data_IF_639940588717
#
_entry.id   IF_639940588717
#
_cell.length_a   1.000
_cell.length_b   1.000
_cell.length_c   1.000
_cell.angle_alpha   90.00
_cell.angle_beta   90.00
_cell.angle_gamma   90.00
#
_symmetry.space_group_name_H-M   'P 1'
#
loop_
_entity.id
_entity.type
_entity.pdbx_description
1 polymer ?
#
# COMPACT_ATOMS: atom_id res chain seq x y z
N UNK A 1 8.57 21.39 -33.56
CA UNK A 1 8.11 22.66 -32.71
C UNK A 1 6.96 21.77 -31.84
N UNK A 2 7.55 20.94 -31.13
CA UNK A 2 6.97 19.94 -30.26
C UNK A 2 7.19 21.12 -28.55
N UNK A 3 5.90 21.59 -28.24
CA UNK A 3 5.35 22.60 -27.22
C UNK A 3 5.46 21.29 -26.00
N UNK A 4 6.41 21.65 -25.19
CA UNK A 4 6.72 20.97 -23.98
C UNK A 4 6.30 21.68 -22.79
N UNK A 5 5.02 21.82 -22.64
CA UNK A 5 5.31 22.89 -21.06
C UNK A 5 5.22 21.58 -20.09
N UNK A 6 6.22 21.51 -18.92
CA UNK A 6 6.04 20.90 -18.16
C UNK A 6 5.04 21.91 -17.05
N UNK A 7 4.25 21.28 -16.49
CA UNK A 7 3.07 21.25 -15.57
C UNK A 7 3.67 20.21 -14.32
N UNK A 8 5.36 21.85 -13.53
CA UNK A 8 5.71 21.85 -12.31
C UNK A 8 3.97 21.64 -11.26
N UNK A 9 3.88 20.69 -10.68
CA UNK A 9 3.01 20.47 -9.60
C UNK A 9 3.35 20.91 -8.41
N UNK A 10 3.58 22.13 -7.71
CA UNK A 10 4.22 22.21 -6.61
C UNK A 10 3.41 21.72 -5.54
N UNK A 11 3.62 20.86 -4.97
CA UNK A 11 3.05 20.68 -3.67
C UNK A 11 3.41 21.28 -2.67
N UNK A 12 2.69 22.45 -2.40
CA UNK A 12 2.58 23.20 -1.42
C UNK A 12 2.18 22.43 -0.28
N UNK A 13 2.79 21.82 0.92
CA UNK A 13 2.60 21.37 1.74
C UNK A 13 2.24 22.25 2.58
N UNK A 14 1.33 23.07 3.25
CA UNK A 14 0.73 24.07 4.34
C UNK A 14 0.33 23.08 5.19
N UNK A 15 0.90 22.74 6.09
CA UNK A 15 0.56 21.82 7.56
C UNK A 15 0.13 22.94 9.03
N UNK A 16 -1.40 23.43 8.50
CA UNK A 16 -1.42 23.93 9.96
C UNK A 16 -2.98 23.42 9.71
N UNK A 17 -3.25 22.21 10.23
CA UNK A 17 -4.49 22.00 10.65
C UNK A 17 -4.67 20.88 12.22
N UNK A 18 -4.61 22.44 13.44
CA UNK A 18 -4.78 22.38 14.65
C UNK A 18 -6.80 22.14 14.56
N UNK A 19 -6.63 20.89 14.13
CA UNK A 19 -8.40 20.50 14.76
C UNK A 19 -8.23 19.86 15.92
N UNK A 20 -9.02 20.70 17.14
CA UNK A 20 -9.70 19.57 17.73
C UNK A 20 -10.71 18.77 17.82
N UNK A 21 -10.96 18.00 17.70
CA UNK A 21 -11.68 17.01 17.52
C UNK A 21 -12.34 16.28 18.89
N UNK A 22 -12.78 16.76 20.36
CA UNK A 22 -13.69 16.64 21.14
C UNK A 22 -14.63 15.30 20.62
N UNK A 23 -14.58 14.09 20.46
CA UNK A 23 -15.87 12.75 20.64
C UNK A 23 -14.84 11.25 20.87
N UNK A 24 -14.97 10.63 21.24
CA UNK A 24 -14.97 9.63 22.03
C UNK A 24 -14.98 8.03 20.88
N UNK A 25 -13.87 8.23 20.14
CA UNK A 25 -13.56 7.23 19.18
C UNK A 25 -12.14 6.48 19.40
N UNK A 26 -11.90 5.69 19.57
CA UNK A 26 -10.32 4.90 19.83
C UNK A 26 -9.74 4.79 18.67
N UNK A 27 -9.16 6.04 17.60
CA UNK A 27 -8.55 5.48 16.57
C UNK A 27 -7.32 5.43 17.21
N UNK A 28 -6.71 4.29 16.56
CA UNK A 28 -5.38 3.94 17.06
C UNK A 28 -4.55 4.79 16.02
N UNK A 29 -3.63 5.78 16.89
CA UNK A 29 -2.64 6.00 16.18
C UNK A 29 -1.59 5.12 15.14
N UNK A 30 -1.77 5.03 14.12
CA UNK A 30 -0.89 3.79 13.28
C UNK A 30 0.37 4.46 13.44
N UNK A 31 0.56 5.69 12.97
CA UNK A 31 1.47 6.28 13.20
C UNK A 31 3.15 6.34 14.16
N UNK A 32 1.87 6.20 15.57
CA UNK A 32 2.72 6.08 16.88
C UNK A 32 2.99 4.56 17.24
N UNK A 33 2.57 3.72 16.59
CA UNK A 33 2.91 2.22 16.48
C UNK A 33 4.25 1.58 15.85
N UNK A 34 4.86 0.95 16.76
CA UNK A 34 6.23 0.24 16.37
C UNK A 34 5.89 -0.77 15.09
N UNK A 35 6.56 -0.57 13.96
CA UNK A 35 6.53 -1.58 12.91
C UNK A 35 6.20 -2.65 13.13
N UNK A 36 7.11 -4.21 14.19
CA UNK A 36 6.72 -4.76 14.56
C UNK A 36 5.30 -5.33 14.79
N UNK A 37 4.69 -4.08 16.00
CA UNK A 37 2.90 -4.33 16.21
C UNK A 37 2.21 -4.13 14.59
N UNK A 38 2.82 -3.11 14.07
CA UNK A 38 1.61 -3.06 13.07
C UNK A 38 1.89 -3.95 11.37
N UNK A 39 2.83 -4.70 12.03
CA UNK A 39 3.43 -6.02 11.22
C UNK A 39 1.81 -7.11 11.55
N UNK A 40 2.01 -7.07 12.97
CA UNK A 40 1.23 -8.39 13.68
C UNK A 40 -0.09 -8.17 13.54
N UNK A 41 -0.50 -7.24 13.01
CA UNK A 41 -1.89 -6.91 12.56
C UNK A 41 -2.33 -7.35 10.96
N UNK A 42 -1.06 -7.61 10.35
CA UNK A 42 -1.24 -7.62 8.85
C UNK A 42 -0.95 -9.37 8.85
N UNK A 43 -2.09 -9.75 7.59
CA UNK A 43 -1.96 -10.99 7.14
C UNK A 43 -1.23 -10.75 5.90
N UNK A 44 -0.12 -11.84 5.92
CA UNK A 44 0.49 -11.97 4.25
C UNK A 44 0.08 -13.58 3.66
N UNK A 45 -0.24 -13.29 2.52
CA UNK A 45 -0.83 -14.36 1.80
C UNK A 45 0.23 -14.65 0.67
N UNK A 46 1.01 -15.52 0.26
CA UNK A 46 1.32 -16.10 -0.94
C UNK A 46 0.65 -16.28 -2.08
N UNK A 47 0.85 -16.30 -3.13
CA UNK A 47 -0.36 -16.91 -4.20
C UNK A 47 0.63 -16.86 -5.41
N UNK A 48 -0.39 -17.47 -6.87
CA UNK A 48 0.63 -17.91 -7.57
C UNK A 48 -0.76 -17.15 -8.50
N UNK A 49 0.73 -16.23 -9.26
CA UNK A 49 -0.19 -14.88 -10.38
C UNK A 49 -0.37 -15.84 -11.73
N UNK A 50 -1.73 -15.88 -11.91
CA UNK A 50 -2.35 -16.37 -13.51
C UNK A 50 -2.31 -15.25 -13.89
N UNK A 51 -0.77 -15.40 -14.80
CA UNK A 51 -0.23 -14.49 -16.28
C UNK A 51 -0.12 -15.17 -17.33
N UNK A 52 -0.64 -14.83 -18.54
CA UNK A 52 -0.98 -15.13 -19.40
C UNK A 52 0.38 -15.64 -19.77
N UNK A 53 1.08 -16.48 -19.03
CA UNK A 53 2.36 -17.18 -19.40
C UNK A 53 2.33 -19.01 -19.45
N UNK A 54 2.53 -19.38 -20.94
CA UNK A 54 2.76 -20.84 -21.09
C UNK A 54 2.87 -22.22 -19.76
N UNK A 55 2.59 -23.09 -20.24
CA UNK A 55 2.06 -24.21 -18.78
C UNK A 55 3.49 -24.50 -18.14
N UNK A 56 4.97 -23.98 -18.56
CA UNK A 56 5.83 -23.89 -18.06
C UNK A 56 6.20 -22.89 -16.86
N UNK A 57 5.55 -21.88 -17.15
CA UNK A 57 6.06 -20.55 -16.41
C UNK A 57 4.95 -20.82 -14.69
N UNK A 58 3.84 -21.46 -14.44
CA UNK A 58 2.77 -21.30 -13.55
C UNK A 58 3.36 -22.52 -12.00
N UNK A 59 4.91 -22.24 -12.02
CA UNK A 59 5.20 -23.37 -11.26
C UNK A 59 5.40 -22.75 -9.75
N UNK A 60 6.13 -21.27 -9.93
CA UNK A 60 6.33 -20.76 -8.66
C UNK A 60 4.91 -19.88 -8.08
N UNK A 61 4.97 -19.60 -7.07
CA UNK A 61 4.37 -18.40 -6.21
C UNK A 61 4.96 -16.94 -6.26
N UNK A 62 4.63 -16.44 -7.70
CA UNK A 62 5.24 -15.03 -8.17
C UNK A 62 4.34 -14.04 -7.74
N UNK A 63 3.75 -13.99 -6.59
CA UNK A 63 2.65 -12.62 -6.26
C UNK A 63 2.41 -13.11 -4.59
N UNK A 64 2.72 -12.04 -4.16
CA UNK A 64 2.12 -11.74 -2.04
C UNK A 64 1.17 -11.03 -2.26
N UNK A 65 0.18 -11.08 -1.44
CA UNK A 65 -1.20 -10.17 -0.87
C UNK A 65 -0.58 -10.18 0.86
N UNK A 66 -0.60 -8.74 1.42
CA UNK A 66 -1.19 -8.35 2.77
C UNK A 66 -2.21 -7.75 2.88
N UNK A 67 -2.56 -7.68 3.87
CA UNK A 67 -4.13 -7.66 4.43
C UNK A 67 -3.86 -6.96 5.91
N UNK A 68 -4.12 -5.31 6.05
CA UNK A 68 -4.18 -4.99 7.37
C UNK A 68 -6.11 -5.26 7.61
N UNK A 69 -6.05 -5.93 9.10
CA UNK A 69 -6.88 -6.37 9.38
C UNK A 69 -7.83 -5.10 9.77
N UNK A 70 -7.57 -4.86 10.74
CA UNK A 70 -8.05 -3.82 11.42
C UNK A 70 -8.59 -2.53 10.44
N UNK A 71 -8.14 -2.16 9.46
CA UNK A 71 -8.24 -1.18 8.73
C UNK A 71 -8.84 -1.72 7.40
N UNK A 72 -8.59 -2.80 7.10
CA UNK A 72 -9.28 -3.34 6.01
C UNK A 72 -8.25 -3.34 4.67
N UNK A 73 -6.97 -2.25 4.69
CA UNK A 73 -6.40 -2.04 3.69
C UNK A 73 -6.02 -3.26 3.44
N UNK A 74 -5.91 -3.47 1.82
CA UNK A 74 -5.05 -5.05 1.27
C UNK A 74 -4.00 -4.10 0.04
N UNK A 75 -2.92 -4.54 0.01
CA UNK A 75 -1.41 -4.54 -0.94
C UNK A 75 -1.73 -5.73 -1.65
N UNK A 76 -1.35 -5.49 -2.77
CA UNK A 76 -0.70 -6.73 -3.21
C UNK A 76 0.46 -6.70 -4.29
N UNK A 77 1.43 -6.93 -4.66
CA UNK A 77 2.41 -6.95 -5.31
C UNK A 77 2.82 -8.41 -5.99
N UNK A 78 3.09 -8.17 -7.21
CA UNK A 78 3.18 -9.25 -8.43
C UNK A 78 4.63 -8.96 -8.98
N UNK A 79 5.57 -10.09 -9.02
CA UNK A 79 6.83 -10.25 -9.69
C UNK A 79 6.24 -9.26 -11.24
N UNK A 80 6.99 -8.56 -11.87
CA UNK A 80 7.01 -8.04 -13.40
C UNK A 80 8.12 -8.11 -13.70
N UNK A 81 8.32 -9.25 -14.25
CA UNK A 81 10.50 -9.57 -14.98
C UNK A 81 10.00 -8.69 -16.39
N UNK A 82 10.39 -7.49 -16.54
CA UNK A 82 10.63 -6.84 -17.44
C UNK A 82 11.69 -7.30 -18.43
#
# INVERSE_FOLDING_TARGET
CWNYQPLFLSCNYNTNDNCSSTSSSKKKNYLELTDDELFRECEMDTYKSLGPGGQHHNKHESAVRLKHIPTGFIAQAAEDRS
#
